data_IF_080567602682
#
_entry.id   IF_080567602682
#
_cell.length_a   1.000
_cell.length_b   1.000
_cell.length_c   1.000
_cell.angle_alpha   90.00
_cell.angle_beta   90.00
_cell.angle_gamma   90.00
#
_symmetry.space_group_name_H-M   'P 1'
#
loop_
_entity.id
_entity.type
_entity.pdbx_description
1 polymer ?
#
# COMPACT_ATOMS: atom_id res chain seq x y z
N UNK A 1 5.67 -10.92 26.82
CA UNK A 1 5.62 -9.61 26.06
C UNK A 1 7.00 -8.90 26.40
N UNK A 2 7.69 -8.51 27.03
CA UNK A 2 8.97 -7.76 27.32
C UNK A 2 9.91 -8.43 26.07
N UNK A 3 9.93 -9.58 25.95
CA UNK A 3 11.11 -10.32 24.93
C UNK A 3 10.57 -9.94 23.53
N UNK A 4 9.11 -10.33 23.13
CA UNK A 4 8.51 -9.61 21.54
C UNK A 4 8.77 -8.12 21.23
N UNK A 5 9.00 -7.25 22.46
CA UNK A 5 8.92 -6.32 22.31
C UNK A 5 10.54 -6.21 22.18
N UNK A 6 11.43 -6.69 22.90
CA UNK A 6 13.21 -6.35 22.41
C UNK A 6 13.46 -7.32 21.18
N UNK A 7 12.74 -8.01 20.91
CA UNK A 7 13.27 -8.88 19.60
C UNK A 7 12.92 -8.03 18.20
N UNK A 8 11.87 -7.71 18.40
CA UNK A 8 10.78 -6.47 17.71
C UNK A 8 11.79 -4.97 17.52
N UNK A 9 12.64 -4.45 18.30
CA UNK A 9 13.25 -3.49 18.46
C UNK A 9 14.46 -3.91 18.20
N UNK A 10 15.57 -4.68 18.00
CA UNK A 10 16.47 -5.48 17.59
C UNK A 10 16.47 -5.39 15.93
N UNK A 11 15.77 -6.30 15.59
CA UNK A 11 15.33 -6.60 13.85
C UNK A 11 14.97 -5.08 13.26
N UNK A 12 14.09 -4.16 13.93
CA UNK A 12 13.85 -2.41 13.31
C UNK A 12 15.28 -2.22 13.08
N UNK A 13 15.92 -2.15 14.83
CA UNK A 13 17.52 -1.82 14.65
C UNK A 13 18.13 -1.96 13.56
N UNK A 14 18.46 -3.43 13.37
CA UNK A 14 19.17 -4.21 12.07
C UNK A 14 18.48 -3.59 10.86
N UNK A 15 17.63 -3.32 10.65
CA UNK A 15 17.23 -2.74 9.27
C UNK A 15 17.81 -1.65 9.09
N UNK A 16 17.66 -0.60 10.18
CA UNK A 16 17.91 0.52 9.92
C UNK A 16 19.59 0.86 9.52
N UNK A 17 19.53 0.15 10.56
CA UNK A 17 21.62 0.12 10.01
C UNK A 17 22.11 -0.12 8.82
N UNK A 18 21.28 -1.65 8.41
CA UNK A 18 21.55 -1.85 7.17
C UNK A 18 21.52 -1.22 6.38
N UNK A 19 19.90 -0.84 6.07
CA UNK A 19 19.45 -0.27 5.08
C UNK A 19 19.78 1.04 4.96
N UNK A 20 19.84 2.12 5.74
CA UNK A 20 20.30 3.63 5.40
C UNK A 20 21.38 3.68 4.81
N UNK A 21 22.91 2.80 4.44
CA UNK A 21 23.98 2.82 4.28
C UNK A 21 23.46 2.67 2.08
N UNK A 22 22.35 1.81 2.30
CA UNK A 22 22.42 1.00 0.86
C UNK A 22 21.42 1.80 -0.30
N UNK A 23 20.27 1.96 0.65
CA UNK A 23 19.04 2.90 0.08
C UNK A 23 18.84 4.64 -0.06
N UNK A 24 18.67 4.94 -1.01
CA UNK A 24 18.87 6.56 -1.45
C UNK A 24 17.54 6.95 0.16
N UNK A 25 17.15 8.34 0.29
CA UNK A 25 16.69 9.04 1.31
C UNK A 25 15.11 8.93 0.33
N UNK A 26 14.98 8.90 -1.07
CA UNK A 26 13.78 8.93 -1.38
C UNK A 26 12.99 7.27 -1.95
N UNK A 27 13.73 6.03 -1.38
CA UNK A 27 13.23 4.99 -1.31
C UNK A 27 12.20 4.70 -1.73
N UNK A 28 11.23 5.30 -0.45
CA UNK A 28 9.82 5.18 -0.31
C UNK A 28 8.72 5.74 -1.46
N UNK A 29 8.80 6.97 -1.80
CA UNK A 29 8.12 7.37 -2.77
C UNK A 29 8.26 6.77 -4.37
N UNK A 30 9.61 6.38 -4.56
CA UNK A 30 9.80 5.22 -5.56
C UNK A 30 8.77 4.01 -5.20
N UNK A 31 8.59 3.49 -3.65
CA UNK A 31 7.99 2.10 -3.81
C UNK A 31 6.47 2.28 -3.69
N UNK A 32 5.83 3.49 -3.55
CA UNK A 32 4.29 3.25 -2.71
C UNK A 32 3.94 3.20 -3.99
N UNK A 33 4.30 3.21 -5.28
CA UNK A 33 3.39 3.24 -6.20
C UNK A 33 2.87 2.01 -6.82
N UNK A 34 3.11 1.13 -6.20
CA UNK A 34 3.46 -0.42 -6.63
C UNK A 34 2.10 -1.01 -5.92
N UNK A 35 2.18 -0.67 -4.36
CA UNK A 35 1.02 -1.02 -4.00
C UNK A 35 -0.85 -0.35 -4.20
N UNK A 36 -0.24 0.89 -4.66
CA UNK A 36 -1.45 1.85 -4.76
C UNK A 36 -2.13 0.88 -6.45
N UNK A 37 -0.76 0.89 -7.44
CA UNK A 37 -2.20 0.39 -8.46
C UNK A 37 -2.53 -0.66 -8.27
N UNK A 38 -1.66 -2.00 -7.51
CA UNK A 38 -2.13 -3.02 -7.63
C UNK A 38 -3.48 -3.49 -6.20
N UNK A 39 -3.58 -2.02 -5.29
CA UNK A 39 -5.10 -2.43 -4.72
C UNK A 39 -5.92 -1.92 -5.51
N UNK A 40 -5.70 -1.14 -6.73
CA UNK A 40 -6.48 -0.87 -7.31
C UNK A 40 -7.31 -1.18 -8.14
N UNK A 41 -6.18 -2.03 -8.92
CA UNK A 41 -6.26 -2.88 -9.71
C UNK A 41 -7.07 -4.37 -9.09
N UNK A 42 -6.77 -4.57 -8.59
CA UNK A 42 -7.80 -5.48 -7.41
C UNK A 42 -8.88 -5.51 -7.61
N UNK A 43 -9.55 -3.85 -7.12
CA UNK A 43 -10.84 -4.12 -6.85
C UNK A 43 -10.96 -3.36 -8.36
N UNK A 44 -10.79 -2.81 -8.58
CA UNK A 44 -11.10 -3.07 -10.45
C UNK A 44 -11.52 -3.86 -10.97
N UNK A 45 -10.39 -4.85 -11.44
CA UNK A 45 -10.71 -6.80 -12.06
C UNK A 45 -11.82 -7.07 -10.82
N UNK A 46 -12.12 -6.86 -9.51
CA UNK A 46 -13.40 -7.56 -9.13
C UNK A 46 -14.44 -6.62 -9.33
N UNK A 47 -14.14 -6.00 -9.58
CA UNK A 47 -15.96 -5.08 -10.05
C UNK A 47 -16.11 -5.33 -11.82
N UNK A 48 -15.21 -5.53 -12.62
CA UNK A 48 -15.44 -6.31 -13.71
C UNK A 48 -15.68 -7.71 -13.37
N UNK A 49 -15.19 -8.37 -12.94
CA UNK A 49 -16.02 -9.91 -12.11
C UNK A 49 -17.51 -9.42 -12.14
N UNK A 50 -17.61 -8.83 -11.28
CA UNK A 50 -19.32 -8.41 -11.40
C UNK A 50 -19.73 -8.54 -12.43
N UNK A 51 -19.96 -7.30 -13.66
CA UNK A 51 -19.95 -7.22 -14.66
C UNK A 51 -19.58 -8.28 -15.67
N UNK A 52 -18.84 -8.70 -15.75
CA UNK A 52 -18.36 -9.69 -16.99
C UNK A 52 -18.50 -11.23 -16.31
N UNK A 53 -19.07 -11.96 -16.51
CA UNK A 53 -18.94 -13.51 -16.00
C UNK A 53 -17.58 -14.42 -17.62
N UNK A 54 -16.73 -14.48 -16.85
CA UNK A 54 -15.80 -15.54 -17.29
C UNK A 54 -15.90 -16.89 -17.34
N UNK A 55 -15.67 -17.95 -18.33
CA UNK A 55 -15.74 -19.14 -18.05
C UNK A 55 -14.61 -20.10 -16.86
N UNK A 56 -13.06 -19.07 -16.84
CA UNK A 56 -12.58 -19.27 -16.32
C UNK A 56 -12.50 -18.74 -14.76
N UNK A 57 -13.45 -17.42 -14.27
CA UNK A 57 -13.16 -16.98 -13.46
C UNK A 57 -12.23 -15.92 -13.49
N UNK A 58 -11.39 -15.78 -14.61
CA UNK A 58 -10.26 -14.72 -15.03
C UNK A 58 -10.11 -13.38 -13.99
N UNK A 59 -11.52 -12.71 -14.14
CA UNK A 59 -11.20 -11.22 -12.71
C UNK A 59 -11.32 -12.18 -11.73
N UNK A 60 -11.87 -12.75 -11.00
CA UNK A 60 -11.70 -13.13 -10.04
C UNK A 60 -10.24 -13.75 -9.64
N UNK A 61 -9.59 -14.49 -10.04
CA UNK A 61 -8.26 -14.72 -10.17
C UNK A 61 -7.23 -13.81 -10.25
N UNK A 62 -7.50 -12.92 -10.96
CA UNK A 62 -6.50 -11.57 -11.39
C UNK A 62 -6.51 -10.27 -9.83
N UNK A 63 -7.84 -10.19 -9.47
CA UNK A 63 -8.26 -9.57 -8.65
C UNK A 63 -7.51 -10.16 -7.01
N UNK A 64 -7.49 -11.60 -6.86
CA UNK A 64 -6.85 -11.82 -5.77
C UNK A 64 -5.30 -11.78 -6.29
N UNK A 65 -4.66 -12.04 -6.91
CA UNK A 65 -3.41 -12.26 -6.97
C UNK A 65 -3.20 -10.71 -6.69
N UNK A 66 -3.98 -9.57 -7.58
CA UNK A 66 -3.69 -8.29 -7.45
C UNK A 66 -3.56 -7.88 -5.84
N UNK A 67 -4.54 -8.56 -5.17
CA UNK A 67 -4.59 -8.13 -3.71
C UNK A 67 -3.53 -8.63 -3.09
N UNK A 68 -3.08 -9.74 -3.22
CA UNK A 68 -1.79 -10.48 -2.50
C UNK A 68 -0.35 -9.53 -3.08
N UNK A 69 -0.15 -9.80 -4.44
CA UNK A 69 0.88 -8.78 -4.59
C UNK A 69 1.22 -7.37 -3.91
N UNK A 70 -0.53 -6.61 -3.94
CA UNK A 70 -0.42 -5.31 -3.06
C UNK A 70 0.03 -5.24 -1.63
N UNK A 71 -0.46 -6.44 -1.19
CA UNK A 71 -0.22 -6.39 0.15
C UNK A 71 1.56 -6.30 0.24
N UNK A 72 1.96 -7.26 -0.39
CA UNK A 72 3.66 -7.68 -0.28
C UNK A 72 4.35 -6.46 -0.84
N UNK A 73 4.02 -5.61 -1.69
CA UNK A 73 4.31 -4.42 -2.15
C UNK A 73 3.82 -2.86 -0.97
N UNK A 74 3.09 -3.23 -0.15
CA UNK A 74 2.65 -2.58 0.65
C UNK A 74 3.67 -2.69 1.95
N UNK A 75 3.60 -3.86 2.30
CA UNK A 75 4.98 -4.34 3.39
C UNK A 75 6.40 -3.79 2.57
N UNK A 76 6.76 -3.66 1.71
CA UNK A 76 7.82 -3.57 1.47
C UNK A 76 8.19 -1.91 1.42
N UNK A 77 7.47 -1.22 0.69
CA UNK A 77 6.69 0.38 0.86
C UNK A 77 7.05 0.86 2.26
N UNK A 78 6.32 0.35 3.08
CA UNK A 78 6.36 0.45 4.78
C UNK A 78 7.65 0.44 5.06
N UNK A 79 8.36 -0.81 4.80
CA UNK A 79 9.49 -0.89 5.09
C UNK A 79 10.81 0.18 4.81
N UNK A 80 10.94 0.34 3.01
CA UNK A 80 11.67 1.42 2.92
C UNK A 80 10.50 3.16 3.10
N UNK A 81 9.76 3.16 4.23
CA UNK A 81 9.45 4.16 4.62
C UNK A 81 9.87 4.97 6.25
N UNK A 82 10.29 3.59 6.55
CA UNK A 82 11.01 3.56 7.80
C UNK A 82 12.79 3.82 7.38
N UNK A 83 12.92 3.71 6.68
CA UNK A 83 14.36 3.96 6.13
C UNK A 83 14.51 5.58 5.44
N UNK A 84 13.56 6.12 4.99
CA UNK A 84 12.97 6.84 3.82
C UNK A 84 13.02 8.10 5.33
N UNK A 85 12.23 8.17 6.91
CA UNK A 85 12.11 8.69 7.64
C UNK A 85 13.20 9.29 8.66
N UNK A 86 14.52 8.20 8.49
CA UNK A 86 15.79 8.40 9.18
C UNK A 86 16.38 9.90 8.50
N UNK A 87 16.32 10.30 7.22
CA UNK A 87 16.90 11.24 6.42
C UNK A 87 16.32 12.68 6.73
N UNK A 88 15.32 12.84 7.37
CA UNK A 88 14.23 13.78 7.38
C UNK A 88 14.10 14.55 8.43
N UNK A 89 14.35 15.82 8.80
CA UNK A 89 14.56 16.66 9.59
C UNK A 89 12.68 17.16 9.84
N UNK A 90 12.11 16.90 10.84
CA UNK A 90 11.10 16.75 11.22
C UNK A 90 10.30 18.20 12.14
N UNK A 91 9.26 18.36 11.64
CA UNK A 91 8.87 20.00 12.47
C UNK A 91 7.71 19.75 12.46
N UNK A 92 6.81 20.21 14.04
CA UNK A 92 5.57 19.60 14.75
C UNK A 92 4.57 19.16 13.70
N UNK A 93 4.50 20.18 12.61
CA UNK A 93 3.46 20.41 11.67
C UNK A 93 3.62 19.21 10.99
N UNK A 94 4.49 18.41 10.19
CA UNK A 94 5.06 17.48 9.48
C UNK A 94 4.98 16.26 10.04
N UNK A 95 5.42 16.48 11.71
CA UNK A 95 4.96 14.89 12.49
C UNK A 95 3.60 14.57 12.49
N UNK A 96 2.52 15.42 12.56
CA UNK A 96 1.35 15.47 12.93
C UNK A 96 0.71 14.91 11.33
N UNK A 97 1.39 15.18 10.46
CA UNK A 97 1.29 15.11 9.29
C UNK A 97 1.63 13.21 8.94
N UNK A 98 2.47 12.87 9.43
CA UNK A 98 3.36 11.72 9.17
C UNK A 98 2.48 10.30 10.47
N UNK A 99 2.27 11.01 11.43
CA UNK A 99 1.06 10.42 12.05
C UNK A 99 0.16 9.33 11.25
N UNK A 100 -0.93 10.44 11.17
CA UNK A 100 -1.78 10.32 9.92
C UNK A 100 -1.62 9.61 8.83
N UNK A 101 -0.56 9.69 8.32
CA UNK A 101 -0.03 9.20 6.93
C UNK A 101 0.10 7.73 7.73
N UNK A 102 0.83 7.06 8.58
CA UNK A 102 1.43 6.35 8.81
C UNK A 102 -0.18 5.11 9.49
N UNK A 103 -1.06 5.88 10.15
CA UNK A 103 -2.40 5.51 10.51
C UNK A 103 -3.12 4.84 9.48
N UNK A 104 -2.82 5.67 8.05
CA UNK A 104 -3.62 5.12 7.23
C UNK A 104 -3.34 3.60 6.51
N UNK A 105 -1.74 3.70 6.76
CA UNK A 105 -0.86 2.56 5.58
C UNK A 105 -1.03 1.32 6.90
N UNK A 106 -1.29 1.96 8.04
CA UNK A 106 -1.71 0.83 8.72
C UNK A 106 -3.07 0.01 8.60
N UNK A 107 -4.24 1.41 8.43
CA UNK A 107 -5.42 0.52 7.86
C UNK A 107 -5.83 0.20 6.51
N UNK A 108 -5.27 0.65 5.73
CA UNK A 108 -4.58 0.03 4.45
C UNK A 108 -4.43 -1.45 4.60
N UNK A 109 -2.82 -1.12 5.28
CA UNK A 109 -3.31 -3.05 5.76
C UNK A 109 -3.81 -3.98 6.53
N UNK A 110 -4.20 -3.63 7.35
CA UNK A 110 -5.62 -4.05 8.04
C UNK A 110 -6.66 -4.30 7.13
N UNK A 111 -7.49 -3.71 6.09
CA UNK A 111 -8.36 -3.94 5.69
C UNK A 111 -8.08 -4.65 4.60
N UNK A 112 -6.80 -4.46 3.63
CA UNK A 112 -6.33 -5.67 2.97
C UNK A 112 -6.18 -7.44 3.36
N UNK A 113 -5.31 -7.13 4.34
CA UNK A 113 -5.58 -8.44 5.38
C UNK A 113 -6.58 -9.47 5.63
N UNK A 114 -8.12 -8.24 5.96
CA UNK A 114 -9.46 -8.36 5.97
C UNK A 114 -9.95 -9.42 4.48
N UNK A 115 -9.58 -8.48 3.65
CA UNK A 115 -10.13 -9.02 2.20
C UNK A 115 -9.57 -10.04 1.94
N UNK A 116 -8.21 -10.31 2.10
CA UNK A 116 -7.68 -11.24 1.86
C UNK A 116 -8.21 -12.64 2.69
N UNK A 117 -8.28 -12.57 4.36
CA UNK A 117 -8.91 -13.80 4.80
C UNK A 117 -10.05 -14.15 4.64
N UNK A 118 -10.81 -13.17 4.20
CA UNK A 118 -12.13 -13.38 3.18
C UNK A 118 -12.43 -14.14 2.39
N UNK A 119 -11.25 -13.81 1.59
CA UNK A 119 -10.90 -14.79 0.23
C UNK A 119 -10.67 -16.06 0.62
N UNK A 120 -9.90 -16.51 1.68
CA UNK A 120 -9.14 -17.18 1.60
C UNK A 120 -9.94 -18.54 2.45
N UNK A 121 -10.98 -18.36 3.14
CA UNK A 121 -12.12 -18.64 3.95
C UNK A 121 -12.94 -19.12 2.94
N UNK A 122 -13.61 -18.21 1.88
CA UNK A 122 -14.81 -18.11 1.16
C UNK A 122 -13.99 -19.34 -0.41
N UNK A 123 -15.60 -20.29 -0.27
CA UNK A 123 -15.30 -21.55 -0.73
C UNK A 123 -16.22 -20.98 -2.17
N UNK A 124 -16.01 -21.52 -3.35
CA UNK A 124 -16.98 -21.35 -4.54
C UNK A 124 -18.35 -22.92 -4.21
N UNK A 125 -19.43 -22.28 -5.01
CA UNK A 125 -20.37 -23.53 -4.84
C UNK A 125 -19.99 -24.34 -5.60
N UNK A 126 -20.78 -25.52 -4.90
CA UNK A 126 -20.75 -26.85 -5.51
C UNK A 126 -21.03 -27.43 -6.94
N UNK A 127 -22.14 -25.95 -6.74
CA UNK A 127 -22.76 -26.86 -8.65
C UNK A 127 -22.22 -26.09 -9.84
N UNK A 128 -20.91 -25.48 -9.51
CA UNK A 128 -20.39 -24.94 -10.63
C UNK A 128 -19.83 -25.97 -11.29
N UNK A 129 -20.41 -26.13 -12.59
CA UNK A 129 -19.78 -27.39 -13.55
C UNK A 129 -19.39 -27.07 -14.92
N UNK A 130 -17.77 -26.08 -14.28
CA UNK A 130 -17.07 -25.62 -14.92
C UNK A 130 -15.61 -26.66 -14.42
N UNK A 131 -15.53 -27.27 -15.67
CA UNK A 131 -13.94 -28.26 -15.41
C UNK A 131 -12.73 -27.77 -15.50
N UNK A 132 -12.73 -26.02 -15.54
CA UNK A 132 -11.50 -25.57 -15.02
C UNK A 132 -11.28 -24.34 -14.54
N UNK A 133 -12.03 -24.47 -13.53
CA UNK A 133 -12.54 -23.16 -12.86
C UNK A 133 -11.14 -22.63 -12.15
N UNK A 134 -10.92 -21.81 -11.90
CA UNK A 134 -9.59 -21.19 -11.11
C UNK A 134 -10.21 -21.82 -9.10
N UNK A 135 -8.95 -21.89 -8.61
CA UNK A 135 -8.97 -22.17 -6.95
C UNK A 135 -7.75 -21.80 -6.56
N UNK A 136 -7.86 -21.32 -5.51
CA UNK A 136 -6.17 -21.51 -4.31
C UNK A 136 -6.01 -22.63 -4.32
N UNK A 137 -4.79 -22.66 -5.16
CA UNK A 137 -4.00 -24.38 -4.76
C UNK A 137 -4.64 -25.19 -5.09
N UNK A 138 -6.12 -25.05 -5.55
CA UNK A 138 -7.29 -26.37 -6.09
C UNK A 138 -7.84 -26.76 -4.89
N UNK A 139 -7.57 -25.93 -3.74
CA UNK A 139 -8.86 -25.92 -2.89
C UNK A 139 -9.99 -25.62 -2.49
N UNK A 140 -10.59 -24.86 -3.70
CA UNK A 140 -12.10 -24.56 -3.82
C UNK A 140 -12.16 -23.17 -3.34
N UNK A 141 -10.81 -22.41 -2.73
CA UNK A 141 -11.13 -21.24 -2.29
C UNK A 141 -10.29 -20.13 -2.88
N UNK A 142 -10.59 -18.55 -2.89
CA UNK A 142 -9.87 -17.85 -3.56
C UNK A 142 -10.87 -17.17 -3.95
N UNK A 143 -12.57 -17.14 -3.61
CA UNK A 143 -13.81 -16.64 -3.93
C UNK A 143 -13.75 -15.26 -3.83
N UNK A 144 -14.19 -14.28 -4.77
CA UNK A 144 -14.37 -12.63 -4.42
C UNK A 144 -16.02 -13.35 -3.67
N UNK A 145 -15.71 -12.45 -2.70
CA UNK A 145 -17.66 -12.05 -1.54
C UNK A 145 -17.40 -10.69 -1.44
N UNK A 146 -19.09 -9.98 -1.31
CA UNK A 146 -19.28 -8.89 -0.94
C UNK A 146 -18.26 -8.62 0.40
N UNK A 147 -18.32 -9.18 1.15
CA UNK A 147 -17.05 -9.08 1.92
C UNK A 147 -15.82 -8.58 1.72
N UNK A 148 -15.04 -9.23 1.08
CA UNK A 148 -13.99 -8.66 0.89
C UNK A 148 -13.62 -7.78 -0.63
N UNK A 149 -15.01 -7.29 -1.00
CA UNK A 149 -15.10 -6.30 -1.50
C UNK A 149 -15.02 -5.36 -1.34
N UNK A 150 -15.76 -4.77 0.12
CA UNK A 150 -15.58 -3.86 1.02
C UNK A 150 -14.66 -3.73 1.81
N UNK A 151 -13.66 -4.84 2.14
CA UNK A 151 -12.64 -4.57 2.39
C UNK A 151 -11.63 -3.90 1.21
N UNK A 152 -11.72 -4.59 0.32
CA UNK A 152 -10.28 -4.04 -0.73
C UNK A 152 -10.91 -2.31 -0.99
N UNK A 153 -12.13 -1.99 -1.11
CA UNK A 153 -12.74 -0.35 -1.03
C UNK A 153 -12.11 -0.12 0.06
N UNK A 154 -12.13 0.18 0.79
CA UNK A 154 -12.05 0.31 2.43
C UNK A 154 -10.27 0.34 2.25
N UNK A 155 -9.68 -0.72 2.00
CA UNK A 155 -8.14 -0.39 1.52
C UNK A 155 -7.81 0.91 0.86
N UNK A 156 -8.60 0.65 -0.45
CA UNK A 156 -7.95 1.74 -1.72
C UNK A 156 -8.34 3.22 -1.43
N UNK A 157 -9.40 3.25 -0.48
CA UNK A 157 -9.95 4.77 0.24
C UNK A 157 -8.91 4.76 1.40
N UNK A 158 -8.21 3.86 2.14
CA UNK A 158 -7.32 4.47 3.23
C UNK A 158 -5.84 4.52 2.31
N UNK A 159 -5.39 3.79 1.49
CA UNK A 159 -4.08 4.41 0.76
C UNK A 159 -4.36 5.50 -0.07
N UNK A 160 -5.65 6.13 -0.48
CA UNK A 160 -5.84 7.16 -0.84
C UNK A 160 -5.69 8.11 0.13
N UNK A 161 -6.07 8.40 1.21
CA UNK A 161 -5.69 9.42 2.60
C UNK A 161 -4.05 9.26 2.86
N UNK A 162 -3.95 8.21 2.44
CA UNK A 162 -1.96 7.89 3.09
C UNK A 162 -1.57 8.62 2.08
N UNK A 163 -1.56 8.41 0.44
CA UNK A 163 -1.11 9.05 -0.42
C UNK A 163 -1.37 10.31 -0.54
N UNK A 164 -2.10 10.89 0.02
CA UNK A 164 -2.41 12.62 -0.28
C UNK A 164 -2.03 13.42 0.84
N UNK A 165 -1.75 12.41 1.72
CA UNK A 165 -1.17 13.59 2.63
C UNK A 165 0.25 12.93 2.62
N UNK A 166 1.20 12.03 2.40
CA UNK A 166 2.68 11.73 1.53
C UNK A 166 2.67 12.58 0.40
N UNK A 167 2.00 13.50 -0.53
CA UNK A 167 2.26 14.04 -1.36
C UNK A 167 2.13 15.21 -0.88
N UNK A 168 1.31 15.98 0.30
CA UNK A 168 1.21 17.14 0.85
C UNK A 168 2.67 17.18 1.37
N UNK A 169 2.83 16.11 2.53
CA UNK A 169 4.19 16.35 2.64
C UNK A 169 5.58 16.67 2.24
N UNK A 170 5.70 15.78 0.84
CA UNK A 170 6.59 16.01 -0.23
C UNK A 170 6.65 17.56 -0.46
N UNK A 171 5.06 17.98 -1.55
CA UNK A 171 5.55 18.67 -2.59
C UNK A 171 4.91 19.98 -1.82
N UNK A 172 4.09 20.23 -0.60
CA UNK A 172 4.01 21.30 0.23
C UNK A 172 4.80 21.46 1.39
N UNK A 173 5.34 20.82 2.08
CA UNK A 173 6.05 20.91 3.11
C UNK A 173 7.43 20.70 2.75
N UNK A 174 7.62 19.65 1.60
CA UNK A 174 9.45 19.75 1.15
C UNK A 174 9.77 18.45 2.04
N UNK A 175 9.27 17.34 2.80
CA UNK A 175 9.55 16.50 3.21
C UNK A 175 10.50 15.92 2.50
N UNK A 176 11.50 15.60 2.65
CA UNK A 176 12.86 14.61 1.56
C UNK A 176 13.27 15.44 0.64
N UNK A 177 13.04 16.50 -0.01
CA UNK A 177 13.66 17.27 -0.62
C UNK A 177 14.39 18.61 -0.38
N UNK A 178 14.37 18.68 0.91
CA UNK A 178 15.04 20.13 1.58
C UNK A 178 16.56 19.37 2.19
N UNK A 179 17.24 19.43 1.14
CA UNK A 179 19.05 19.79 1.21
C UNK A 179 19.38 20.85 0.35
N UNK A 180 18.26 21.29 -0.29
CA UNK A 180 18.40 22.27 -1.47
C UNK A 180 17.12 23.67 -0.67
N UNK A 181 17.93 25.09 -0.34
CA UNK A 181 17.47 26.34 -0.16
C UNK A 181 17.41 26.28 -1.72
N UNK A 182 15.76 26.49 -2.16
CA UNK A 182 15.40 27.36 -3.27
C UNK A 182 15.83 28.67 -3.19
N UNK A 183 17.21 28.77 -4.07
CA UNK A 183 17.27 30.16 -4.57
C UNK A 183 16.27 30.52 -5.79
N UNK A 184 15.03 31.06 -5.48
CA UNK A 184 14.17 31.75 -6.69
C UNK A 184 15.20 32.78 -7.51
N UNK A 185 15.44 32.62 -8.76
CA UNK A 185 16.36 33.33 -9.58
C UNK A 185 15.74 34.32 -9.91
N UNK A 186 16.26 35.19 -10.56
CA UNK A 186 15.86 36.44 -10.65
C UNK A 186 14.84 37.40 -11.33
N UNK A 187 14.95 36.25 -12.55
CA UNK A 187 13.91 36.41 -13.49
C UNK A 187 12.63 35.69 -13.63
N UNK A 188 12.01 34.97 -12.54
CA UNK A 188 11.20 35.04 -12.34
C UNK A 188 10.06 35.55 -10.87
N UNK A 189 10.85 36.61 -10.55
CA UNK A 189 10.49 37.99 -9.77
C UNK A 189 9.94 39.26 -10.86
N UNK A 190 9.78 38.55 -11.95
CA UNK A 190 9.62 40.60 -12.68
C UNK A 190 8.27 39.96 -13.52
N UNK A 191 7.47 39.07 -13.29
CA UNK A 191 6.21 38.94 -13.51
C UNK A 191 4.99 38.77 -12.51
N UNK A 192 5.07 39.77 -11.77
CA UNK A 192 3.87 40.27 -11.09
C UNK A 192 3.41 42.01 -11.94
N UNK A 193 2.17 42.25 -12.30
CA UNK A 193 1.21 43.47 -12.80
C UNK A 193 1.48 44.29 -11.73
#
# INVERSE_FOLDING_TARGET
MRIIFSLWASILHLWIQIGTPIFPPVIHPMLVHFPIVLLYGSVLTGLLGLLWRTPDRFFDRSSFWLLVLGLIAGIVASAAGVISEQFVKWTPTTIALLSAHQTYAVLTGLFTILALISRIIARYPRTSQSRRAWSLASTGRGRQTLLSMIFSIAAVVMITMGASLGGTMVYQYGVGIHGVSYHTPAWLSHHQP
#
